data_IF_090869358974
#
_entry.id   IF_090869358974
#
_cell.length_a   1.000
_cell.length_b   1.000
_cell.length_c   1.000
_cell.angle_alpha   90.00
_cell.angle_beta   90.00
_cell.angle_gamma   90.00
#
_symmetry.space_group_name_H-M   'P 1'
#
loop_
_entity.id
_entity.type
_entity.pdbx_description
1 polymer ?
#
# COMPACT_ATOMS: atom_id res chain seq x y z
N UNK A 1 -58.79 14.66 17.16
CA UNK A 1 -57.78 14.15 16.00
C UNK A 1 -56.31 14.21 16.35
N UNK A 2 -55.90 13.21 16.50
CA UNK A 2 -54.10 13.42 16.89
C UNK A 2 -53.25 12.56 15.79
N UNK A 3 -52.75 13.44 14.86
CA UNK A 3 -51.52 13.02 14.28
C UNK A 3 -50.23 12.46 14.91
N UNK A 4 -50.12 10.92 14.34
CA UNK A 4 -49.39 10.90 15.07
C UNK A 4 -47.71 11.18 14.08
N UNK A 5 -46.33 11.71 14.46
CA UNK A 5 -45.54 11.90 13.65
C UNK A 5 -44.60 10.36 13.67
N UNK A 6 -44.66 9.99 12.76
CA UNK A 6 -43.70 9.16 12.43
C UNK A 6 -42.44 9.52 12.22
N UNK A 7 -41.13 9.60 13.74
CA UNK A 7 -40.04 9.55 13.14
C UNK A 7 -39.27 8.74 12.65
N UNK A 8 -39.13 8.14 11.23
CA UNK A 8 -38.33 7.15 10.69
C UNK A 8 -36.44 7.21 10.74
N UNK A 9 -36.72 6.73 12.33
CA UNK A 9 -34.89 6.60 12.68
C UNK A 9 -34.13 6.07 11.19
N UNK A 10 -33.48 7.00 10.53
CA UNK A 10 -32.60 6.49 9.10
C UNK A 10 -31.43 5.83 9.96
N UNK A 11 -31.70 4.44 10.03
CA UNK A 11 -30.08 3.75 10.28
C UNK A 11 -29.40 4.12 9.78
N UNK A 12 -28.66 4.65 9.77
CA UNK A 12 -27.07 5.46 8.91
C UNK A 12 -26.60 3.87 9.49
N UNK A 13 -26.58 2.81 8.40
CA UNK A 13 -25.22 1.93 8.50
C UNK A 13 -24.18 2.63 8.39
N UNK A 14 -23.49 2.44 9.84
CA UNK A 14 -22.37 2.67 9.98
C UNK A 14 -21.61 1.24 9.50
N UNK A 15 -21.21 1.60 8.31
CA UNK A 15 -20.18 0.57 7.56
C UNK A 15 -19.53 0.60 8.32
N UNK A 16 -18.87 -0.03 9.96
CA UNK A 16 -17.86 -0.55 9.94
C UNK A 16 -17.08 -1.16 9.36
N UNK A 17 -16.43 -0.32 8.99
CA UNK A 17 -15.06 -1.00 7.60
C UNK A 17 -14.39 -1.13 8.81
N UNK A 18 -14.17 -2.82 8.66
CA UNK A 18 -13.18 -3.52 9.35
C UNK A 18 -11.94 -3.71 8.52
N UNK A 19 -11.22 -1.99 9.25
CA UNK A 19 -10.00 -2.47 8.43
C UNK A 19 -8.98 -3.36 8.70
N UNK A 20 -8.90 -3.88 7.27
CA UNK A 20 -8.05 -4.66 6.87
C UNK A 20 -6.80 -5.26 7.69
N UNK A 21 -6.50 -6.28 7.96
CA UNK A 21 -5.19 -6.59 8.83
C UNK A 21 -4.02 -6.01 7.53
N UNK A 22 -4.45 -5.93 6.31
CA UNK A 22 -3.23 -5.98 5.76
C UNK A 22 -2.67 -4.23 5.50
N UNK A 23 -3.97 -3.21 6.13
CA UNK A 23 -3.83 -1.96 6.21
C UNK A 23 -2.28 -2.20 7.02
N UNK A 24 -2.76 -2.62 8.23
CA UNK A 24 -1.29 -2.99 9.48
C UNK A 24 0.00 -3.16 8.50
N UNK A 25 -0.32 -4.23 7.54
CA UNK A 25 0.94 -4.78 6.80
C UNK A 25 1.58 -3.70 5.94
N UNK A 26 1.20 -2.84 5.37
CA UNK A 26 1.59 -1.58 4.53
C UNK A 26 2.16 -0.76 5.18
N UNK A 27 1.35 -0.23 6.69
CA UNK A 27 2.04 1.02 7.00
C UNK A 27 3.14 0.87 7.56
N UNK A 28 4.37 1.75 7.22
CA UNK A 28 5.31 2.04 7.79
C UNK A 28 6.69 1.99 6.36
N UNK A 29 7.89 1.61 7.17
CA UNK A 29 9.11 2.47 5.80
C UNK A 29 9.04 0.98 4.96
N UNK A 30 9.27 1.12 3.74
CA UNK A 30 9.93 -0.18 2.94
C UNK A 30 10.96 0.98 1.65
N UNK A 31 11.90 0.02 1.77
CA UNK A 31 13.23 0.49 0.76
C UNK A 31 13.06 -0.43 -0.44
N UNK A 32 12.89 0.41 -1.52
CA UNK A 32 13.25 -0.18 -3.04
C UNK A 32 14.63 -1.00 -3.11
N UNK A 33 14.12 -2.00 -3.59
CA UNK A 33 15.29 -3.11 -3.90
C UNK A 33 15.28 -2.92 -5.50
N UNK A 34 14.22 -2.90 -5.72
CA UNK A 34 14.05 -2.69 -7.60
C UNK A 34 13.01 -2.20 -8.13
N UNK A 35 13.14 -1.44 -9.15
CA UNK A 35 11.89 -0.52 -10.00
C UNK A 35 11.96 -0.16 -11.37
N UNK A 36 11.23 -0.27 -11.89
CA UNK A 36 11.19 0.06 -13.21
C UNK A 36 9.65 0.96 -13.83
N UNK A 37 10.25 1.92 -14.69
CA UNK A 37 8.95 2.62 -15.32
C UNK A 37 8.97 2.47 -17.12
N UNK A 38 7.93 2.14 -17.29
CA UNK A 38 7.69 1.18 -18.76
C UNK A 38 8.65 0.71 -19.50
N UNK A 39 8.94 -0.65 -18.40
CA UNK A 39 10.13 -1.13 -18.68
C UNK A 39 11.75 -0.82 -18.55
N UNK A 40 11.73 0.49 -17.94
CA UNK A 40 13.01 1.09 -18.02
C UNK A 40 13.59 1.06 -16.53
N UNK A 41 14.39 0.28 -16.24
CA UNK A 41 15.08 0.27 -15.17
C UNK A 41 15.42 1.73 -14.48
N UNK A 42 14.56 2.58 -13.49
CA UNK A 42 15.06 3.74 -13.12
C UNK A 42 15.38 3.82 -11.68
N UNK A 43 16.36 3.21 -11.12
CA UNK A 43 16.74 2.76 -9.69
C UNK A 43 17.74 4.42 -9.93
N UNK A 44 18.59 4.08 -10.45
CA UNK A 44 20.05 5.11 -10.51
C UNK A 44 19.23 6.46 -10.62
N UNK A 45 18.05 6.79 -10.77
CA UNK A 45 17.47 7.93 -11.05
C UNK A 45 16.27 8.25 -9.58
N UNK A 46 16.92 7.39 -8.36
CA UNK A 46 16.47 7.83 -7.45
C UNK A 46 17.33 8.22 -6.40
N UNK A 47 17.07 9.77 -5.68
CA UNK A 47 17.77 10.06 -4.99
C UNK A 47 17.62 9.42 -3.87
N UNK A 48 16.18 8.99 -2.99
CA UNK A 48 15.66 8.69 -1.69
C UNK A 48 14.90 7.05 -2.06
N UNK A 49 15.53 6.31 -1.86
CA UNK A 49 15.20 4.96 -2.32
C UNK A 49 14.22 4.31 -1.38
N UNK A 50 13.34 5.12 -0.83
CA UNK A 50 12.17 4.35 0.29
C UNK A 50 10.82 5.27 -0.01
N UNK A 51 9.92 4.13 0.69
CA UNK A 51 8.78 4.84 0.98
C UNK A 51 8.10 4.20 2.20
N UNK A 52 7.42 5.41 2.56
CA UNK A 52 6.78 4.85 3.80
C UNK A 52 5.30 5.22 3.80
N UNK A 53 4.38 4.38 4.63
CA UNK A 53 3.06 4.30 4.33
C UNK A 53 2.56 4.75 5.90
N UNK A 54 1.94 5.78 5.64
CA UNK A 54 1.38 6.54 7.15
C UNK A 54 0.25 5.67 7.47
N UNK A 55 -0.14 5.44 8.82
CA UNK A 55 -1.57 4.88 9.43
C UNK A 55 -2.57 5.98 9.07
N UNK A 56 -2.38 7.57 9.12
CA UNK A 56 -3.30 8.53 8.58
C UNK A 56 -3.87 8.55 6.81
N UNK A 57 -3.40 7.21 5.91
CA UNK A 57 -3.60 7.26 4.76
C UNK A 57 -2.44 8.12 3.65
N UNK A 58 -1.45 9.13 4.09
CA UNK A 58 -0.15 9.91 3.58
C UNK A 58 0.79 8.71 3.30
N UNK A 59 1.39 9.62 2.24
CA UNK A 59 2.61 8.49 1.92
C UNK A 59 3.66 9.20 1.86
N UNK A 60 5.13 9.16 1.71
CA UNK A 60 6.34 9.57 1.71
C UNK A 60 6.76 8.81 0.22
N UNK A 61 6.99 9.33 -0.69
CA UNK A 61 7.51 8.65 -1.72
C UNK A 61 8.62 9.08 -2.41
N UNK A 62 9.68 7.72 -3.44
CA UNK A 62 10.95 8.34 -3.46
C UNK A 62 11.08 9.41 -4.27
N UNK A 63 11.74 10.26 -4.42
CA UNK A 63 12.57 11.19 -4.46
C UNK A 63 13.59 10.55 -5.96
N UNK A 64 12.83 11.61 -6.97
CA UNK A 64 13.77 11.19 -8.57
C UNK A 64 13.93 12.27 -8.88
N UNK A 65 15.26 12.06 -9.98
CA UNK A 65 15.69 13.04 -10.63
C UNK A 65 15.03 14.13 -11.21
N UNK A 66 13.66 14.17 -11.71
CA UNK A 66 13.03 14.29 -12.47
C UNK A 66 11.83 15.00 -11.32
N UNK A 67 11.35 14.47 -10.13
CA UNK A 67 10.26 14.90 -9.54
C UNK A 67 10.88 15.24 -7.93
N UNK A 68 12.10 16.01 -7.63
CA UNK A 68 12.77 16.35 -6.62
C UNK A 68 11.17 16.96 -5.83
N UNK A 69 10.55 17.69 -5.96
CA UNK A 69 9.60 18.21 -4.52
C UNK A 69 8.57 17.81 -4.73
N UNK A 70 7.64 16.14 -5.30
CA UNK A 70 7.01 15.64 -5.26
C UNK A 70 6.85 14.27 -4.79
N UNK A 71 6.97 14.30 -3.64
CA UNK A 71 7.75 13.58 -2.36
C UNK A 71 6.32 12.89 -1.66
N UNK A 72 5.18 13.31 -1.54
CA UNK A 72 4.32 13.41 -1.18
C UNK A 72 2.96 12.43 -1.42
N UNK A 73 2.20 11.63 -1.00
CA UNK A 73 0.74 11.34 -1.59
C UNK A 73 -0.28 11.16 -0.60
N UNK A 74 -1.44 10.52 -1.19
CA UNK A 74 -1.94 9.83 0.12
C UNK A 74 -2.11 8.48 -0.69
N UNK A 75 -2.85 7.66 -0.17
CA UNK A 75 -2.94 5.76 -0.55
C UNK A 75 -4.00 5.41 0.36
N UNK A 76 -5.03 4.59 -0.36
CA UNK A 76 -5.81 3.50 0.16
C UNK A 76 -5.76 2.01 -0.53
N UNK A 77 -6.37 1.51 0.07
CA UNK A 77 -6.10 -0.29 -0.59
C UNK A 77 -7.27 -0.55 -0.49
N UNK A 78 -7.58 -1.53 -1.76
CA UNK A 78 -9.01 -1.94 -2.43
C UNK A 78 -8.91 -3.23 -2.23
N UNK A 79 -9.67 -4.23 -2.23
CA UNK A 79 -10.30 -5.38 -2.45
C UNK A 79 -11.11 -5.36 -3.11
N UNK A 80 -10.10 -5.51 -4.86
CA UNK A 80 -10.96 -6.00 -6.04
C UNK A 80 -11.33 -7.61 -5.55
N UNK A 81 -11.08 -8.37 -5.33
CA UNK A 81 -11.58 -9.66 -5.35
C UNK A 81 -11.35 -10.64 -3.87
N UNK A 82 -11.83 -11.62 -3.63
CA UNK A 82 -11.34 -12.64 -2.45
C UNK A 82 -9.74 -12.85 -2.87
N UNK A 83 -8.84 -12.72 -2.08
CA UNK A 83 -6.96 -12.47 -2.62
C UNK A 83 -6.83 -11.61 -3.58
N UNK A 84 -7.34 -10.76 -4.10
CA UNK A 84 -6.89 -9.44 -4.87
C UNK A 84 -6.93 -8.25 -4.43
N UNK A 85 -6.03 -7.67 -3.92
CA UNK A 85 -5.73 -6.41 -3.68
C UNK A 85 -4.88 -5.35 -4.07
N UNK A 86 -5.26 -4.41 -4.10
CA UNK A 86 -4.27 -3.30 -4.66
C UNK A 86 -4.64 -2.04 -3.97
N UNK A 87 -3.52 -1.50 -4.19
CA UNK A 87 -3.27 -0.06 -3.03
C UNK A 87 -3.54 1.46 -4.48
N UNK A 88 -4.18 2.35 -4.48
CA UNK A 88 -4.24 3.46 -5.15
C UNK A 88 -3.24 4.41 -4.04
N UNK A 89 -2.30 5.21 -4.90
CA UNK A 89 -1.68 6.12 -4.60
C UNK A 89 -1.95 7.15 -5.39
N UNK A 90 -2.77 8.24 -4.16
CA UNK A 90 -2.80 9.91 -5.17
C UNK A 90 -2.11 10.75 -4.94
N UNK A 91 -1.17 11.01 -5.77
CA UNK A 91 -0.06 12.15 -5.67
C UNK A 91 0.21 12.29 -7.34
N UNK A 92 0.78 14.00 -7.52
CA UNK A 92 1.25 14.48 -8.45
C UNK A 92 2.62 13.99 -9.15
N UNK A 93 3.04 13.38 -8.16
CA UNK A 93 4.19 12.54 -8.94
C UNK A 93 3.81 11.71 -9.97
N UNK A 94 3.69 11.85 -11.20
CA UNK A 94 3.50 11.13 -12.47
C UNK A 94 4.38 9.33 -12.68
N UNK A 95 5.30 9.53 -11.98
CA UNK A 95 5.58 8.61 -11.90
C UNK A 95 5.01 6.67 -10.60
N UNK A 96 5.05 7.74 -9.67
CA UNK A 96 3.97 7.19 -8.45
C UNK A 96 2.60 7.27 -8.49
N UNK A 97 1.65 7.86 -9.71
CA UNK A 97 0.56 7.82 -9.38
C UNK A 97 -0.11 6.51 -10.10
N UNK A 98 -0.88 5.45 -9.29
CA UNK A 98 -1.70 4.81 -10.11
C UNK A 98 -2.46 3.80 -8.69
N UNK A 99 -3.12 2.90 -9.51
CA UNK A 99 -3.84 1.58 -8.96
C UNK A 99 -2.30 0.77 -9.29
N UNK A 100 -2.45 -0.38 -8.66
CA UNK A 100 -1.49 -1.05 -7.87
C UNK A 100 -2.00 -2.15 -7.47
N UNK A 101 -1.44 -3.37 -8.26
CA UNK A 101 -1.40 -4.88 -7.89
C UNK A 101 -0.65 -4.83 -6.50
N UNK A 102 -1.27 -5.41 -5.47
CA UNK A 102 -0.09 -5.34 -4.79
C UNK A 102 0.06 -7.03 -4.07
N UNK A 103 0.95 -7.64 -3.81
CA UNK A 103 1.75 -8.67 -3.80
C UNK A 103 2.56 -8.58 -2.59
N UNK A 104 2.19 -9.38 -1.54
CA UNK A 104 3.21 -10.20 -0.46
C UNK A 104 4.41 -10.70 -0.65
N UNK A 105 5.56 -10.95 -0.32
CA UNK A 105 6.62 -12.55 -0.19
C UNK A 105 7.22 -12.21 0.58
N UNK A 106 6.99 -13.63 1.26
CA UNK A 106 7.87 -14.07 2.84
C UNK A 106 9.57 -14.43 2.14
N UNK A 107 10.27 -13.39 2.07
CA UNK A 107 11.70 -14.28 1.60
C UNK A 107 12.39 -14.42 2.76
N UNK A 108 12.14 -16.05 3.21
CA UNK A 108 12.49 -16.67 4.24
C UNK A 108 14.24 -17.04 4.35
N UNK A 109 14.95 -16.78 3.27
CA UNK A 109 16.24 -16.27 2.89
C UNK A 109 16.48 -15.89 3.46
N UNK A 110 16.87 -14.48 3.47
CA UNK A 110 17.04 -13.11 3.88
C UNK A 110 16.31 -12.60 5.30
N UNK A 111 15.18 -13.87 5.57
CA UNK A 111 13.95 -13.37 6.77
C UNK A 111 13.84 -11.83 6.73
N UNK A 112 13.08 -11.53 5.49
CA UNK A 112 12.15 -10.52 5.34
C UNK A 112 11.09 -9.95 4.79
N UNK A 113 10.39 -9.12 4.90
CA UNK A 113 8.68 -9.33 4.26
C UNK A 113 9.11 -8.62 3.14
N UNK A 114 8.76 -8.86 2.40
CA UNK A 114 8.77 -8.34 0.47
C UNK A 114 7.28 -7.44 -0.14
N UNK A 115 7.78 -6.52 -1.09
CA UNK A 115 6.02 -6.23 -1.30
C UNK A 115 6.62 -5.83 -2.50
N UNK A 116 5.59 -6.46 -3.83
CA UNK A 116 5.51 -5.61 -5.16
C UNK A 116 4.22 -5.05 -5.37
N UNK A 117 4.67 -3.74 -5.92
CA UNK A 117 3.25 -3.16 -6.42
C UNK A 117 3.68 -3.10 -7.88
N UNK A 118 2.97 -3.43 -8.91
CA UNK A 118 2.81 -3.49 -10.05
C UNK A 118 1.74 -2.93 -11.08
N UNK A 119 1.76 -2.07 -11.99
CA UNK A 119 0.65 -1.56 -12.78
C UNK A 119 1.20 -1.85 -14.14
N UNK A 120 0.34 -1.04 -15.17
CA UNK A 120 0.62 -1.28 -16.45
C UNK A 120 2.06 -0.26 -16.82
N UNK A 121 2.33 0.99 -15.74
CA UNK A 121 3.71 2.09 -16.21
C UNK A 121 4.71 1.48 -15.02
N UNK A 122 4.17 0.86 -14.28
CA UNK A 122 5.51 0.74 -12.68
C UNK A 122 5.55 -0.83 -12.32
N UNK A 123 6.97 -1.29 -12.27
CA UNK A 123 6.93 -2.14 -11.27
C UNK A 123 7.94 -1.91 -10.29
N UNK A 124 7.49 -2.32 -8.66
CA UNK A 124 8.77 -1.72 -7.99
C UNK A 124 8.60 -3.22 -7.07
N UNK A 125 9.61 -3.40 -6.03
CA UNK A 125 10.00 -4.58 -5.19
C UNK A 125 10.47 -3.83 -4.36
N UNK A 126 9.96 -4.18 -2.79
CA UNK A 126 10.26 -3.45 -1.92
C UNK A 126 10.43 -4.03 -0.75
N UNK A 127 11.74 -4.29 0.39
CA UNK A 127 11.57 -4.84 1.75
C UNK A 127 11.19 -3.89 3.01
N UNK A 128 10.41 -4.59 3.49
CA UNK A 128 9.84 -3.96 4.61
C UNK A 128 10.88 -4.00 5.53
N UNK A 129 11.30 -2.14 6.23
CA UNK A 129 12.17 -1.85 7.03
C UNK A 129 11.78 -2.35 8.21
N UNK A 130 12.92 -2.38 9.06
CA UNK A 130 12.59 -2.81 10.64
C UNK A 130 11.81 -3.63 11.51
N UNK A 131 11.41 -4.43 10.45
CA UNK A 131 10.62 -5.46 10.65
C UNK A 131 11.62 -6.79 11.42
N UNK A 132 10.44 -6.83 12.65
CA UNK A 132 11.38 -8.37 13.49
C UNK A 132 10.61 -9.28 13.18
N UNK A 133 11.32 -10.11 12.08
CA UNK A 133 10.92 -11.34 10.97
C UNK A 133 10.23 -12.11 12.16
N UNK A 134 10.95 -12.82 13.23
CA UNK A 134 10.81 -13.94 13.70
C UNK A 134 9.20 -13.76 14.81
N UNK A 135 8.61 -12.62 15.39
CA UNK A 135 7.88 -12.17 15.77
C UNK A 135 6.44 -11.47 15.03
N UNK A 136 7.11 -11.47 14.14
CA UNK A 136 6.29 -10.87 13.38
C UNK A 136 5.35 -12.55 12.19
N UNK A 137 6.79 -13.53 11.98
CA UNK A 137 6.00 -15.14 11.17
C UNK A 137 4.63 -15.33 10.95
N UNK A 138 3.62 -15.01 11.64
CA UNK A 138 2.23 -15.82 11.98
C UNK A 138 1.79 -14.22 11.01
N UNK A 139 2.08 -13.12 10.93
CA UNK A 139 1.26 -11.97 10.29
C UNK A 139 1.57 -11.90 8.59
N UNK A 140 3.51 -12.06 8.43
CA UNK A 140 3.51 -12.22 7.54
C UNK A 140 2.82 -13.62 6.28
N UNK A 141 2.87 -14.72 6.99
CA UNK A 141 2.27 -15.82 5.99
C UNK A 141 0.65 -15.49 5.81
N UNK A 142 0.00 -14.32 7.10
CA UNK A 142 -1.47 -14.09 6.52
C UNK A 142 -1.46 -13.34 5.11
N UNK A 143 -0.16 -12.19 5.16
CA UNK A 143 -0.35 -11.23 4.02
C UNK A 143 -0.11 -11.75 2.95
N UNK A 144 1.09 -13.18 2.82
CA UNK A 144 1.13 -13.45 1.55
C UNK A 144 -0.08 -14.41 1.32
N UNK A 145 -0.63 -15.23 2.38
CA UNK A 145 -1.70 -16.01 1.69
C UNK A 145 -3.17 -15.04 1.20
N UNK A 146 -2.85 -13.91 1.74
CA UNK A 146 -4.05 -13.06 1.15
C UNK A 146 -3.88 -12.33 -0.08
N UNK A 147 -2.46 -12.36 -0.69
CA UNK A 147 -2.13 -11.67 -1.49
C UNK A 147 -1.65 -12.87 -2.78
N UNK A 148 -1.58 -13.75 -2.66
CA UNK A 148 -1.48 -14.58 -3.61
C UNK A 148 -2.53 -15.57 -3.60
#
# INVERSE_FOLDING_TARGET
>A
MTKKILIIFSFIFLNLSCSSNLDKGIIGWWTIDEIYHKDINIFSNILSNSIYFYSNGTCDLPVTLENKSQNKGEWQIFENNPSNYSIHIMTENKIFKGDYHMQFHNNKKDRMLMLTLESDSLIMTARKGLLNYQSNLSRIKELVEKTN
#
